data_IF_017453664132
#
_entry.id   IF_017453664132
#
_cell.length_a   1.000
_cell.length_b   1.000
_cell.length_c   1.000
_cell.angle_alpha   90.00
_cell.angle_beta   90.00
_cell.angle_gamma   90.00
#
_symmetry.space_group_name_H-M   'P 1'
#
loop_
_entity.id
_entity.type
_entity.pdbx_description
1 polymer ?
#
# COMPACT_ATOMS: atom_id res chain seq x y z
N UNK A 1 13.93 24.85 -35.84
CA UNK A 1 14.92 23.75 -35.33
C UNK A 1 15.14 24.38 -34.11
N UNK A 2 14.31 23.31 -33.18
CA UNK A 2 14.02 23.35 -31.19
C UNK A 2 15.17 22.95 -31.07
N UNK A 3 15.82 23.62 -30.05
CA UNK A 3 16.86 23.05 -29.02
C UNK A 3 17.38 21.79 -28.32
N UNK A 4 17.80 20.66 -28.43
CA UNK A 4 17.63 19.70 -27.17
C UNK A 4 17.98 19.79 -26.33
N UNK A 5 18.30 21.11 -25.85
CA UNK A 5 18.64 21.67 -24.48
C UNK A 5 16.96 21.83 -23.71
N UNK A 6 16.26 22.52 -24.40
CA UNK A 6 14.93 22.84 -24.33
C UNK A 6 14.07 21.38 -23.52
N UNK A 7 14.54 20.32 -24.48
CA UNK A 7 13.64 18.94 -24.42
C UNK A 7 13.94 18.85 -23.06
N UNK A 8 15.59 18.43 -22.77
CA UNK A 8 15.89 17.84 -21.32
C UNK A 8 15.73 18.90 -20.27
N UNK A 9 15.39 20.03 -20.10
CA UNK A 9 14.91 21.15 -19.03
C UNK A 9 13.06 20.75 -18.82
N UNK A 10 12.47 20.61 -19.44
CA UNK A 10 11.25 19.94 -19.51
C UNK A 10 10.50 18.79 -18.99
N UNK A 11 12.01 17.77 -19.19
CA UNK A 11 11.28 16.64 -18.04
C UNK A 11 12.09 16.44 -16.64
N UNK A 12 12.68 17.50 -16.33
CA UNK A 12 13.26 17.85 -14.73
C UNK A 12 11.80 18.71 -13.87
N UNK A 13 11.13 18.75 -14.69
CA UNK A 13 9.65 19.41 -13.93
C UNK A 13 8.59 18.29 -13.87
N UNK A 14 8.22 16.90 -14.53
CA UNK A 14 7.29 16.76 -14.15
C UNK A 14 7.46 15.80 -12.78
N UNK A 15 6.68 16.09 -12.06
CA UNK A 15 6.84 15.63 -10.65
C UNK A 15 6.33 14.36 -10.83
N UNK A 16 6.13 13.07 -9.84
CA UNK A 16 6.19 11.84 -9.54
C UNK A 16 4.63 11.72 -10.32
N UNK A 17 4.97 10.43 -11.32
CA UNK A 17 3.32 10.39 -11.80
C UNK A 17 2.97 9.36 -10.50
N UNK A 18 1.02 9.15 -11.22
CA UNK A 18 0.73 8.64 -9.61
C UNK A 18 0.96 7.53 -9.30
N UNK A 19 1.11 6.31 -9.75
CA UNK A 19 1.91 4.97 -10.20
C UNK A 19 3.28 4.79 -9.36
N UNK A 20 3.99 6.18 -9.59
CA UNK A 20 5.52 5.99 -8.38
C UNK A 20 4.98 6.61 -6.98
N UNK A 21 3.99 7.40 -6.94
CA UNK A 21 3.40 8.02 -5.72
C UNK A 21 2.76 6.96 -4.78
N UNK A 22 2.40 6.11 -5.32
CA UNK A 22 1.38 4.89 -4.97
C UNK A 22 2.56 3.78 -4.91
N UNK A 23 3.61 3.30 -5.36
CA UNK A 23 4.24 2.34 -5.46
C UNK A 23 5.69 2.83 -4.05
N UNK A 24 5.97 4.33 -4.21
CA UNK A 24 6.62 4.89 -2.96
C UNK A 24 5.66 4.90 -1.44
N UNK A 25 4.69 5.10 -1.58
CA UNK A 25 3.75 4.62 -0.26
C UNK A 25 3.64 3.60 0.25
N UNK A 26 3.58 2.55 -0.78
CA UNK A 26 3.50 1.22 -0.23
C UNK A 26 4.61 0.69 0.00
N UNK A 27 5.76 0.95 -0.52
CA UNK A 27 7.29 0.22 -0.19
C UNK A 27 7.37 1.00 1.40
N UNK A 28 6.98 2.55 1.57
CA UNK A 28 7.42 2.74 2.96
C UNK A 28 5.83 2.27 4.34
N UNK A 29 5.23 2.14 3.71
CA UNK A 29 4.47 1.15 4.61
C UNK A 29 5.06 -0.09 4.83
N UNK A 30 5.94 -1.02 3.92
CA UNK A 30 6.53 -2.04 3.86
C UNK A 30 7.65 -2.12 4.97
N UNK A 31 9.00 -1.05 4.56
CA UNK A 31 9.56 -0.50 5.60
C UNK A 31 9.34 -0.01 6.84
N UNK A 32 8.12 -0.29 7.51
CA UNK A 32 8.00 0.34 8.17
C UNK A 32 7.93 2.11 8.77
N UNK A 33 8.11 2.93 7.53
CA UNK A 33 8.54 4.39 7.65
C UNK A 33 7.75 4.89 7.18
N UNK A 34 6.82 5.38 8.55
CA UNK A 34 5.08 6.02 8.96
C UNK A 34 5.66 7.25 8.12
N UNK A 35 6.69 7.80 8.57
CA UNK A 35 6.68 9.25 8.23
C UNK A 35 6.93 9.55 6.42
N UNK A 36 7.46 8.41 5.68
CA UNK A 36 7.46 8.37 4.71
C UNK A 36 6.21 8.01 4.41
N UNK A 37 5.11 7.34 4.70
CA UNK A 37 4.35 6.92 3.89
C UNK A 37 3.08 8.39 4.47
N UNK A 38 3.47 8.62 5.70
CA UNK A 38 2.59 9.78 5.86
C UNK A 38 2.48 11.13 5.17
N UNK A 39 3.98 11.38 4.42
CA UNK A 39 3.98 12.58 3.44
C UNK A 39 3.58 12.56 2.07
N UNK A 40 2.75 11.43 1.95
CA UNK A 40 2.32 10.95 0.68
C UNK A 40 0.80 10.87 0.38
N UNK A 41 0.00 11.11 1.74
CA UNK A 41 -0.95 11.44 2.14
C UNK A 41 -1.88 12.56 1.75
N UNK A 42 -2.84 12.88 1.30
CA UNK A 42 -3.60 14.17 1.75
C UNK A 42 -4.11 14.27 2.66
N UNK A 43 -4.38 15.90 3.24
CA UNK A 43 -5.10 16.03 4.65
C UNK A 43 -6.42 15.52 4.52
N UNK A 44 -7.42 15.44 3.31
CA UNK A 44 -8.59 14.90 3.58
C UNK A 44 -8.76 13.51 3.18
N UNK A 45 -7.33 12.87 3.21
CA UNK A 45 -7.52 11.03 2.85
C UNK A 45 -9.18 10.37 2.87
N UNK A 46 -9.53 9.86 2.77
CA UNK A 46 -10.47 8.63 2.36
C UNK A 46 -9.70 7.67 1.91
N UNK A 47 -9.36 6.58 3.34
CA UNK A 47 -9.22 5.26 3.38
C UNK A 47 -10.61 4.15 3.32
N UNK A 48 -10.60 3.46 2.65
CA UNK A 48 -11.23 2.58 2.58
C UNK A 48 -10.79 0.89 2.78
N UNK A 49 -11.29 -0.03 3.33
CA UNK A 49 -11.24 -1.62 3.01
C UNK A 49 -12.56 -1.72 2.89
N UNK A 50 -13.04 -2.25 1.65
CA UNK A 50 -13.76 -2.44 1.29
C UNK A 50 -15.01 -3.40 2.32
N UNK A 51 -16.30 -3.03 2.88
CA UNK A 51 -16.95 -3.65 3.79
C UNK A 51 -16.28 -3.36 5.40
N UNK A 52 -15.30 -2.93 5.67
CA UNK A 52 -14.98 -2.20 6.63
C UNK A 52 -15.38 -0.37 7.04
N UNK A 53 -15.56 0.49 8.19
CA UNK A 53 -15.53 1.19 8.73
C UNK A 53 -14.34 2.46 7.83
N UNK A 54 -14.60 3.27 7.43
CA UNK A 54 -14.04 4.22 6.81
C UNK A 54 -12.98 5.10 7.54
N UNK A 55 -11.46 5.09 6.89
CA UNK A 55 -11.19 5.89 7.81
C UNK A 55 -10.88 7.76 6.70
N UNK A 56 -11.17 8.87 7.97
CA UNK A 56 -10.98 9.71 6.86
C UNK A 56 -10.22 11.06 7.52
N UNK A 57 -10.00 11.58 7.07
CA UNK A 57 -8.36 12.39 7.35
C UNK A 57 -7.36 11.95 7.78
N UNK A 58 -6.19 12.73 7.21
CA UNK A 58 -4.71 12.54 7.59
C UNK A 58 -4.30 11.64 8.77
N UNK A 59 -4.95 12.51 9.94
CA UNK A 59 -4.48 13.04 11.43
C UNK A 59 -4.88 11.17 12.19
N UNK A 60 -6.17 10.73 11.75
CA UNK A 60 -6.54 9.73 12.04
C UNK A 60 -6.02 8.30 11.43
N UNK A 61 -5.80 8.44 10.53
CA UNK A 61 -5.13 7.70 9.47
C UNK A 61 -3.08 7.87 9.90
N UNK A 62 -2.44 8.75 10.21
CA UNK A 62 -1.59 8.95 10.88
C UNK A 62 -1.30 8.31 12.22
N UNK A 63 -2.58 8.34 13.27
CA UNK A 63 -2.65 7.92 14.43
C UNK A 63 -2.63 6.10 13.79
N UNK A 64 -3.78 5.91 13.45
CA UNK A 64 -3.77 4.26 13.57
C UNK A 64 -2.24 3.61 12.98
N UNK A 65 -1.48 4.52 11.85
CA UNK A 65 -0.49 3.82 11.39
C UNK A 65 0.76 3.84 12.79
N UNK A 66 0.87 4.56 13.11
CA UNK A 66 2.08 5.03 14.65
C UNK A 66 1.58 3.76 15.38
N UNK A 67 0.46 3.45 15.70
CA UNK A 67 -0.65 2.49 16.94
C UNK A 67 -0.24 1.25 16.25
N UNK A 68 0.11 0.81 14.83
CA UNK A 68 0.30 -0.29 14.31
C UNK A 68 1.72 -0.81 14.36
N UNK A 69 2.52 0.09 14.14
CA UNK A 69 4.14 0.10 13.77
C UNK A 69 4.22 -0.13 16.01
N UNK A 70 4.03 0.70 16.70
CA UNK A 70 4.20 0.43 17.76
C UNK A 70 3.63 -0.91 18.98
N UNK A 71 2.69 -1.59 18.03
CA UNK A 71 2.28 -2.87 18.42
C UNK A 71 3.42 -3.87 17.60
N UNK A 72 4.00 -3.55 17.40
CA UNK A 72 4.91 -4.65 16.53
C UNK A 72 4.05 -5.61 15.34
N UNK A 73 3.41 -4.95 15.10
CA UNK A 73 2.59 -5.10 13.51
C UNK A 73 3.37 -4.96 12.41
N UNK A 74 3.72 -5.64 11.32
CA UNK A 74 4.45 -5.90 10.60
C UNK A 74 3.40 -5.90 9.07
N UNK A 75 3.86 -5.06 8.18
CA UNK A 75 3.03 -4.78 6.70
C UNK A 75 4.00 -5.17 5.82
N UNK A 76 3.98 -6.05 4.70
CA UNK A 76 4.59 -6.37 3.42
C UNK A 76 3.91 -6.21 2.44
N UNK A 77 4.32 -5.78 1.04
CA UNK A 77 3.89 -5.68 -0.21
C UNK A 77 4.42 -6.40 -1.59
N UNK A 78 3.88 -6.74 -2.13
CA UNK A 78 3.98 -7.29 -3.74
C UNK A 78 3.22 -7.07 -4.59
N UNK A 79 3.57 -5.87 -5.82
CA UNK A 79 2.92 -5.45 -6.73
C UNK A 79 3.19 -6.52 -7.55
N UNK A 80 2.30 -7.02 -8.13
CA UNK A 80 1.97 -7.46 -9.68
C UNK A 80 2.23 -6.91 -10.42
N UNK A 81 1.13 -6.33 -10.45
CA UNK A 81 0.55 -4.73 -11.50
C UNK A 81 0.17 -3.50 -11.06
N UNK A 82 0.21 -2.47 -12.00
CA UNK A 82 0.48 -1.03 -11.39
C UNK A 82 -0.25 -0.75 -12.64
N UNK A 83 -1.40 -0.03 -12.81
CA UNK A 83 -1.41 1.07 -13.87
C UNK A 83 -1.75 2.64 -13.31
N UNK A 84 -2.08 3.23 -14.67
CA UNK A 84 -2.52 4.21 -14.36
C UNK A 84 -3.46 5.26 -15.34
N UNK A 85 -4.47 5.35 -15.05
CA UNK A 85 -5.24 6.72 -16.22
C UNK A 85 -5.74 7.80 -15.19
N UNK A 86 -4.85 9.17 -15.70
CA UNK A 86 -4.91 10.03 -15.46
C UNK A 86 -5.00 10.13 -13.82
N UNK A 87 -5.94 10.73 -12.72
CA UNK A 87 -5.45 10.60 -11.53
C UNK A 87 -5.89 9.56 -10.47
N UNK A 88 -6.41 8.60 -11.54
CA UNK A 88 -6.90 6.93 -10.88
C UNK A 88 -5.76 5.97 -11.05
N UNK A 89 -5.36 5.06 -9.61
CA UNK A 89 -3.99 4.24 -10.37
C UNK A 89 -4.70 2.77 -9.43
N UNK A 90 -4.78 2.12 -10.43
CA UNK A 90 -5.06 0.56 -10.00
C UNK A 90 -3.32 -0.25 -9.99
N UNK A 91 -4.14 -0.75 -8.49
CA UNK A 91 -2.63 -2.16 -8.27
C UNK A 91 -3.26 -3.45 -8.36
N UNK A 92 -2.78 -4.32 -8.46
CA UNK A 92 -2.97 -5.77 -8.08
C UNK A 92 -1.43 -6.30 -7.06
N UNK A 93 -1.52 -7.14 -6.13
CA UNK A 93 -0.96 -6.95 -5.31
C UNK A 93 -1.34 -8.33 -4.16
N UNK A 94 -0.10 -8.71 -3.64
CA UNK A 94 0.09 -9.68 -1.88
C UNK A 94 0.29 -8.74 -1.13
N UNK A 95 -0.67 -8.60 -0.44
CA UNK A 95 -0.44 -8.05 1.14
C UNK A 95 0.08 -9.45 2.35
N UNK A 96 1.37 -8.66 3.20
CA UNK A 96 1.28 -9.72 4.38
C UNK A 96 1.05 -8.97 5.41
N UNK A 97 0.51 -9.31 6.38
CA UNK A 97 0.56 -9.06 8.06
C UNK A 97 1.11 -9.26 8.52
N UNK A 98 2.09 -9.34 9.46
CA UNK A 98 3.05 -9.91 10.54
C UNK A 98 2.49 -9.55 11.87
N UNK A 99 2.38 -10.39 12.95
CA UNK A 99 3.03 -10.04 14.53
C UNK A 99 3.44 -11.17 14.96
N UNK A 100 4.21 -11.28 15.56
CA UNK A 100 5.15 -12.29 16.39
C UNK A 100 5.51 -13.45 15.73
N UNK A 101 5.06 -14.37 15.88
CA UNK A 101 5.38 -15.76 14.83
C UNK A 101 4.16 -15.98 14.01
N UNK A 102 2.85 -15.02 13.96
CA UNK A 102 1.84 -15.01 13.00
C UNK A 102 2.60 -14.26 11.85
N UNK A 103 2.08 -14.82 10.81
CA UNK A 103 2.21 -14.12 9.22
C UNK A 103 0.98 -14.62 8.22
N UNK A 104 0.11 -13.82 8.07
CA UNK A 104 -1.15 -14.02 6.74
C UNK A 104 -0.78 -13.15 5.57
N UNK A 105 -0.86 -13.98 4.34
CA UNK A 105 -0.97 -13.16 3.03
C UNK A 105 -1.74 -13.72 2.76
N UNK A 106 -2.28 -12.20 1.96
CA UNK A 106 -3.93 -12.39 1.18
C UNK A 106 -3.51 -11.47 -0.31
N UNK A 107 -4.34 -11.67 -1.58
CA UNK A 107 -4.66 -10.92 -2.40
C UNK A 107 -5.62 -9.78 -2.50
N UNK A 108 -4.94 -8.34 -2.93
CA UNK A 108 -5.64 -7.11 -2.65
C UNK A 108 -5.50 -6.71 -3.75
N UNK A 109 -6.76 -5.48 -4.41
CA UNK A 109 -6.84 -4.99 -5.44
C UNK A 109 -7.11 -3.41 -4.87
N UNK A 110 -6.06 -2.81 -5.05
CA UNK A 110 -6.24 -1.36 -4.89
C UNK A 110 -6.79 -0.41 -5.60
N UNK A 111 -7.37 0.50 -5.56
CA UNK A 111 -7.97 1.90 -6.32
C UNK A 111 -7.08 2.91 -5.21
N UNK A 112 -6.51 3.62 -6.08
CA UNK A 112 -6.06 5.17 -5.51
C UNK A 112 -6.20 6.18 -6.18
N UNK A 113 -6.65 7.79 -5.48
CA UNK A 113 -6.18 8.48 -6.50
C UNK A 113 -5.31 9.38 -5.94
N UNK A 114 -4.87 10.09 -6.73
CA UNK A 114 -3.48 11.38 -6.60
C UNK A 114 -3.80 12.14 -7.16
N UNK A 115 -3.73 13.08 -6.67
CA UNK A 115 -3.43 14.90 -6.70
C UNK A 115 -3.00 15.52 -6.14
N UNK A 116 -2.00 16.17 -7.15
CA UNK A 116 -1.23 17.03 -6.78
C UNK A 116 0.10 16.39 -6.15
N UNK A 117 0.54 15.33 -6.22
CA UNK A 117 1.33 14.02 -5.72
C UNK A 117 1.40 13.25 -4.61
N UNK A 118 -0.11 13.76 -4.06
CA UNK A 118 -0.32 13.23 -3.30
C UNK A 118 -1.90 11.83 -2.64
N UNK A 119 -1.81 11.38 -2.47
CA UNK A 119 -3.06 10.13 -2.09
C UNK A 119 -3.97 10.62 -1.68
N UNK A 120 -5.30 10.85 -1.97
CA UNK A 120 -6.47 11.56 -2.18
C UNK A 120 -7.55 10.16 -1.87
N UNK A 121 -7.25 9.42 -2.37
CA UNK A 121 -8.17 7.91 -1.80
C UNK A 121 -7.70 6.86 -1.87
N UNK A 122 -7.56 5.98 -1.01
CA UNK A 122 -6.46 4.34 -1.41
C UNK A 122 -7.73 3.70 -0.21
N UNK A 123 -8.57 3.12 -1.75
CA UNK A 123 -9.58 1.74 -1.47
C UNK A 123 -8.82 0.29 -2.20
N UNK A 124 -9.37 -0.65 -0.55
CA UNK A 124 -8.74 -1.74 -0.85
C UNK A 124 -10.04 -2.92 -1.08
N UNK A 125 -10.00 -3.42 -1.63
CA UNK A 125 -10.92 -4.47 -2.24
C UNK A 125 -10.09 -6.29 -2.06
N UNK A 126 -10.95 -6.85 -0.92
CA UNK A 126 -10.12 -8.19 -0.61
C UNK A 126 -11.30 -9.17 -0.77
N UNK A 127 -10.75 -10.52 -1.47
CA UNK A 127 -11.57 -12.07 -1.06
C UNK A 127 -11.79 -12.07 0.86
N UNK A 128 -12.90 -11.87 0.98
CA UNK A 128 -12.75 -12.18 2.50
C UNK A 128 -12.13 -13.96 2.78
N UNK A 129 -12.84 -14.38 1.89
CA UNK A 129 -12.86 -16.21 1.66
C UNK A 129 -11.41 -16.20 1.72
N UNK A 130 -10.48 -15.70 1.01
CA UNK A 130 -9.20 -15.52 1.08
C UNK A 130 -8.49 -15.01 2.19
N UNK A 131 -8.60 -14.11 2.97
CA UNK A 131 -8.69 -13.69 4.40
C UNK A 131 -8.90 -14.69 5.42
N UNK A 132 -9.82 -15.24 5.18
CA UNK A 132 -10.37 -16.49 6.29
C UNK A 132 -9.42 -17.44 6.37
N UNK A 133 -9.32 -17.57 4.99
CA UNK A 133 -8.55 -19.56 4.66
C UNK A 133 -6.40 -19.18 5.38
N UNK A 134 -6.29 -18.02 4.53
CA UNK A 134 -4.72 -17.35 4.79
C UNK A 134 -4.40 -17.08 6.52
N UNK A 135 -5.71 -16.82 7.29
CA UNK A 135 -5.49 -16.44 8.44
C UNK A 135 -5.36 -17.46 9.48
N UNK A 136 -6.48 -18.74 9.09
CA UNK A 136 -6.20 -19.80 9.45
C UNK A 136 -5.07 -21.05 9.40
N UNK A 137 -4.41 -20.34 8.20
CA UNK A 137 -3.35 -21.01 7.99
C UNK A 137 -1.60 -20.42 8.78
N UNK A 138 -2.13 -18.74 8.78
CA UNK A 138 -1.33 -18.00 9.44
C UNK A 138 -1.37 -18.64 11.38
N UNK A 139 -2.39 -18.73 11.36
CA UNK A 139 -2.71 -19.35 13.09
C UNK A 139 -2.01 -21.24 13.04
N UNK A 140 -2.37 -22.10 12.47
CA UNK A 140 -1.26 -22.83 12.50
C UNK A 140 -0.28 -23.02 11.79
N UNK A 141 0.52 -22.42 10.81
CA UNK A 141 1.98 -22.00 10.77
C UNK A 141 2.74 -21.66 11.73
N UNK A 142 2.06 -20.85 13.13
CA UNK A 142 2.73 -20.58 14.60
C UNK A 142 3.14 -21.60 15.26
N UNK A 143 2.44 -22.76 15.44
CA UNK A 143 2.94 -24.83 15.48
C UNK A 143 3.61 -25.05 14.94
N UNK A 144 2.79 -24.87 13.52
CA UNK A 144 3.92 -25.86 12.23
C UNK A 144 4.34 -24.70 11.73
N UNK A 145 5.83 -24.12 11.27
CA UNK A 145 6.64 -23.23 10.61
C UNK A 145 6.68 -23.54 8.94
N UNK A 146 6.92 -24.84 8.79
CA UNK A 146 6.72 -25.45 7.51
C UNK A 146 5.34 -25.18 6.74
N UNK A 147 4.10 -24.72 7.44
CA UNK A 147 3.08 -24.39 6.80
C UNK A 147 2.80 -22.74 6.69
N UNK A 148 4.36 -22.10 6.93
CA UNK A 148 4.27 -20.34 6.73
C UNK A 148 4.37 -20.12 5.34
N UNK A 149 3.11 -19.23 4.72
CA UNK A 149 3.76 -19.08 3.34
C UNK A 149 4.80 -17.68 3.16
N UNK A 150 5.51 -18.07 2.17
CA UNK A 150 6.75 -16.94 1.54
C UNK A 150 5.76 -16.17 0.25
N UNK A 151 6.53 -14.63 0.94
CA UNK A 151 5.86 -13.66 -0.50
C UNK A 151 6.48 -14.27 -1.92
N UNK A 152 5.36 -13.96 -2.93
CA UNK A 152 5.47 -14.05 -4.03
C UNK A 152 7.22 -13.89 -4.25
N UNK A 153 8.05 -14.56 -5.46
CA UNK A 153 9.50 -14.42 -6.23
C UNK A 153 8.92 -13.32 -6.88
N UNK A 154 9.51 -12.60 -7.24
CA UNK A 154 10.05 -11.69 -8.45
C UNK A 154 9.76 -12.27 -10.03
#
# INVERSE_FOLDING_TARGET
>A
MTDPAESVAASTELGRSGAEVVTAFLNAMADGDADAAISLVADDLVYENVSLPTIRGKQRFTKGLHQFNRRGLGFDVRIHRITENGATVMTERTDALSFRRFHQQFWVCGVFEVHDGVITLWRDYFDWRDIAVSGLRGLVATLVPALRASMPAD
#
